data_IF_805657614709
#
_entry.id   IF_805657614709
#
_cell.length_a   1.000
_cell.length_b   1.000
_cell.length_c   1.000
_cell.angle_alpha   90.00
_cell.angle_beta   90.00
_cell.angle_gamma   90.00
#
_symmetry.space_group_name_H-M   'P 1'
#
loop_
_entity.id
_entity.type
_entity.pdbx_description
1 polymer ?
#
# COMPACT_ATOMS: atom_id res chain seq x y z
N UNK A 1 5.17 -3.26 -19.04
CA UNK A 1 4.32 -1.99 -19.38
C UNK A 1 3.88 -1.16 -18.47
N UNK A 2 2.91 -2.23 -17.77
CA UNK A 2 2.24 -1.18 -16.64
C UNK A 2 2.73 -0.71 -15.44
N UNK A 3 4.01 -1.43 -14.92
CA UNK A 3 5.02 -0.95 -14.22
C UNK A 3 5.45 0.19 -14.37
N UNK A 4 5.74 0.71 -15.66
CA UNK A 4 6.85 1.78 -16.49
C UNK A 4 5.61 2.61 -16.22
N UNK A 5 4.49 2.85 -16.70
CA UNK A 5 3.22 3.43 -16.59
C UNK A 5 3.08 4.17 -15.41
N UNK A 6 2.88 3.35 -14.43
CA UNK A 6 3.04 3.25 -12.65
C UNK A 6 4.36 4.72 -12.21
N UNK A 7 5.45 4.29 -12.87
CA UNK A 7 6.51 4.74 -12.28
C UNK A 7 6.89 6.32 -12.72
N UNK A 8 6.21 6.65 -14.04
CA UNK A 8 5.98 7.65 -14.50
C UNK A 8 5.06 8.62 -14.17
N UNK A 9 4.25 8.29 -13.43
CA UNK A 9 3.03 8.84 -13.12
C UNK A 9 1.68 9.17 -14.37
N UNK A 10 1.27 8.29 -14.89
CA UNK A 10 0.37 7.97 -16.18
C UNK A 10 -0.48 7.14 -15.76
N UNK A 11 -1.81 7.59 -14.95
CA UNK A 11 -2.66 6.79 -14.65
C UNK A 11 -3.51 6.44 -15.83
N UNK A 12 -3.67 7.26 -16.85
CA UNK A 12 -4.41 6.94 -18.09
C UNK A 12 -4.06 5.81 -18.69
N UNK A 13 -2.74 5.66 -18.70
CA UNK A 13 -1.55 4.73 -19.52
C UNK A 13 -2.27 3.54 -18.77
N UNK A 14 -1.99 3.03 -17.34
CA UNK A 14 -2.16 2.33 -16.70
C UNK A 14 -3.97 1.90 -16.72
N UNK A 15 -4.65 2.46 -16.82
CA UNK A 15 -6.71 2.48 -16.85
C UNK A 15 -6.31 1.67 -18.25
N UNK A 16 -5.60 1.78 -19.45
CA UNK A 16 -5.49 1.31 -20.87
C UNK A 16 -4.95 0.48 -20.38
N UNK A 17 -3.87 0.21 -20.07
CA UNK A 17 -3.17 -1.19 -20.24
C UNK A 17 -4.40 -2.63 -18.71
N UNK A 18 -4.73 -1.71 -17.93
CA UNK A 18 -5.64 -2.86 -17.56
C UNK A 18 -6.69 -3.03 -18.33
N UNK A 19 -7.34 -2.18 -18.84
CA UNK A 19 -8.32 -2.89 -19.44
C UNK A 19 -7.81 -3.58 -20.97
N UNK A 20 -6.78 -3.69 -21.22
CA UNK A 20 -6.41 -4.76 -22.05
C UNK A 20 -5.98 -6.03 -21.68
N UNK A 21 -6.28 -6.43 -19.90
CA UNK A 21 -5.86 -7.15 -19.59
C UNK A 21 -4.22 -7.45 -19.10
N UNK A 22 -3.74 -5.95 -18.76
CA UNK A 22 -2.38 -6.05 -18.45
C UNK A 22 -2.36 -6.75 -17.21
N UNK A 23 -1.76 -7.95 -16.89
CA UNK A 23 -1.48 -8.79 -15.89
C UNK A 23 -1.13 -7.54 -14.16
N UNK A 24 -1.87 -7.38 -13.21
CA UNK A 24 -1.59 -6.53 -11.81
C UNK A 24 -0.43 -7.88 -11.05
N UNK A 25 0.08 -8.88 -11.19
CA UNK A 25 0.80 -9.66 -10.32
C UNK A 25 2.13 -9.88 -10.41
N UNK A 26 2.17 -9.27 -12.07
CA UNK A 26 4.11 -9.50 -12.35
C UNK A 26 5.27 -8.96 -11.62
N UNK A 27 5.83 -9.41 -11.13
CA UNK A 27 7.10 -9.24 -11.03
C UNK A 27 8.05 -8.44 -11.87
N UNK A 28 8.74 -7.38 -11.15
CA UNK A 28 9.88 -7.07 -11.48
C UNK A 28 10.98 -7.32 -11.00
N UNK A 29 12.44 -7.22 -11.66
CA UNK A 29 13.48 -7.26 -10.65
C UNK A 29 14.30 -7.01 -9.36
N UNK A 30 12.97 -5.97 -9.21
CA UNK A 30 13.33 -5.44 -7.54
C UNK A 30 12.09 -5.99 -6.73
N UNK A 31 11.46 -7.27 -6.97
CA UNK A 31 10.32 -7.29 -6.51
C UNK A 31 9.28 -6.82 -6.77
N UNK A 32 8.80 -5.78 -7.23
CA UNK A 32 7.68 -4.95 -7.54
C UNK A 32 6.56 -5.08 -8.01
N UNK A 33 5.10 -5.15 -7.69
CA UNK A 33 3.99 -5.55 -8.15
C UNK A 33 3.31 -4.84 -8.49
N UNK A 34 2.87 -4.65 -9.53
CA UNK A 34 1.85 -3.06 -10.30
C UNK A 34 0.81 -2.83 -9.53
N UNK A 35 0.01 -4.01 -8.89
CA UNK A 35 -0.93 -3.86 -7.54
C UNK A 35 -0.50 -3.04 -6.67
N UNK A 36 1.03 -3.43 -6.06
CA UNK A 36 1.23 -2.87 -4.96
C UNK A 36 1.24 -2.03 -5.04
N UNK A 37 2.15 -1.02 -5.95
CA UNK A 37 2.38 0.42 -6.75
C UNK A 37 1.14 0.92 -6.50
N UNK A 38 0.31 0.58 -7.11
CA UNK A 38 -1.43 1.31 -7.15
C UNK A 38 -1.92 1.01 -5.54
N UNK A 39 -1.61 0.37 -5.08
CA UNK A 39 -2.10 0.27 -3.40
C UNK A 39 -1.42 1.47 -2.80
N UNK A 40 -0.05 1.59 -3.09
CA UNK A 40 0.93 2.50 -1.99
C UNK A 40 0.30 3.94 -2.59
N UNK A 41 0.21 4.23 -3.61
CA UNK A 41 -0.45 5.54 -3.88
C UNK A 41 -1.84 5.78 -3.94
N UNK A 42 -2.71 4.80 -3.66
CA UNK A 42 -3.91 4.61 -2.58
C UNK A 42 -3.99 5.01 -1.48
N UNK A 43 -2.94 4.09 -1.09
CA UNK A 43 -2.52 4.49 0.20
C UNK A 43 -2.17 5.59 1.13
N UNK A 44 -1.20 6.13 0.16
CA UNK A 44 -0.87 8.02 0.08
C UNK A 44 -1.89 8.76 -0.04
N UNK A 45 -2.59 8.86 -0.63
CA UNK A 45 -3.83 9.90 -1.02
C UNK A 45 -5.13 9.58 0.27
N UNK A 46 -4.72 8.62 0.54
CA UNK A 46 -6.13 8.13 1.97
C UNK A 46 -5.36 9.06 3.30
N UNK A 47 -3.86 9.11 3.56
CA UNK A 47 -3.04 9.27 4.18
C UNK A 47 -3.12 11.19 4.59
N UNK A 48 -3.22 11.50 2.92
CA UNK A 48 -2.75 12.95 3.04
C UNK A 48 -4.22 13.27 1.74
N UNK A 49 -5.10 14.17 2.29
CA UNK A 49 -6.42 14.36 2.42
C UNK A 49 -6.25 15.84 2.08
N UNK A 50 -5.70 16.17 0.68
CA UNK A 50 -5.75 17.56 0.15
C UNK A 50 -5.06 18.44 1.12
N UNK A 51 -4.06 18.61 2.29
CA UNK A 51 -3.36 19.03 2.99
C UNK A 51 -2.10 19.97 2.34
N UNK A 52 -2.90 21.25 1.69
CA UNK A 52 -1.59 21.89 0.63
C UNK A 52 -0.33 22.15 1.58
N UNK A 53 -0.43 21.99 2.81
CA UNK A 53 0.84 22.47 3.72
C UNK A 53 1.81 21.53 4.04
N UNK A 54 1.92 20.33 3.47
CA UNK A 54 3.22 19.39 3.56
C UNK A 54 4.61 19.88 2.24
N UNK A 55 5.60 19.76 2.64
CA UNK A 55 6.75 19.88 1.46
C UNK A 55 6.86 18.60 0.79
N UNK A 56 5.69 18.43 0.17
CA UNK A 56 5.73 17.22 -1.16
C UNK A 56 7.11 16.96 -2.03
N UNK A 57 7.85 15.80 -1.69
CA UNK A 57 8.70 15.58 -3.12
C UNK A 57 8.30 16.26 -4.50
N UNK A 58 9.34 16.32 -5.43
CA UNK A 58 9.04 16.29 -6.65
C UNK A 58 8.06 15.03 -7.41
N UNK A 59 8.40 13.98 -6.84
CA UNK A 59 7.28 12.72 -7.17
C UNK A 59 6.13 13.05 -6.80
N UNK A 60 5.69 12.85 -5.31
CA UNK A 60 4.58 13.53 -4.70
C UNK A 60 3.56 14.58 -5.16
N UNK A 61 4.15 15.55 -5.58
CA UNK A 61 3.49 16.79 -6.28
C UNK A 61 2.92 16.19 -7.32
N UNK A 62 3.49 15.03 -8.05
CA UNK A 62 3.11 14.57 -10.00
C UNK A 62 1.34 14.13 -9.55
N UNK A 63 1.95 12.92 -8.42
CA UNK A 63 0.84 12.18 -7.89
C UNK A 63 -0.83 12.95 -7.55
N UNK A 64 0.03 13.99 -6.65
CA UNK A 64 -1.34 14.42 -6.37
C UNK A 64 -1.90 15.75 -7.53
N UNK A 65 -1.22 16.01 -8.47
CA UNK A 65 -2.07 16.72 -9.68
C UNK A 65 -3.10 16.03 -10.40
N UNK A 66 -2.53 14.31 -10.75
CA UNK A 66 -3.32 13.85 -11.39
C UNK A 66 -4.47 12.61 -10.09
N UNK A 67 -4.68 13.29 -9.14
CA UNK A 67 -5.27 12.71 -8.05
C UNK A 67 -6.72 12.21 -8.93
N UNK A 68 -7.34 12.91 -9.80
CA UNK A 68 -8.97 12.24 -9.97
C UNK A 68 -8.42 11.35 -11.10
N UNK A 69 -7.92 11.38 -11.91
CA UNK A 69 -7.59 9.97 -12.84
C UNK A 69 -7.03 8.50 -12.24
N UNK A 70 -6.00 8.97 -10.71
CA UNK A 70 -5.74 7.87 -10.09
C UNK A 70 -7.16 7.65 -9.21
N UNK A 71 -8.02 8.70 -8.72
CA UNK A 71 -9.02 7.82 -7.87
C UNK A 71 -10.50 7.17 -8.52
N UNK A 72 -10.49 7.30 -10.36
CA UNK A 72 -10.64 6.90 -11.52
C UNK A 72 -10.03 5.34 -11.57
N UNK A 73 -8.74 5.73 -11.60
CA UNK A 73 -7.95 3.91 -11.61
C UNK A 73 -8.09 3.15 -10.11
N UNK A 74 -8.29 3.64 -8.88
CA UNK A 74 -8.78 2.81 -7.91
C UNK A 74 -10.02 2.19 -7.80
N UNK A 75 -10.80 2.98 -8.16
CA UNK A 75 -12.40 3.18 -8.32
C UNK A 75 -12.04 1.29 -9.20
N UNK A 76 -11.49 1.47 -10.45
CA UNK A 76 -11.24 0.21 -11.09
C UNK A 76 -11.03 -0.71 -10.72
N UNK A 77 -10.53 -1.11 -9.67
CA UNK A 77 -9.47 -2.21 -9.25
C UNK A 77 -9.92 -2.12 -7.79
N UNK A 78 -10.86 -1.10 -7.20
CA UNK A 78 -12.09 -1.66 -5.64
C UNK A 78 -11.67 -2.92 -5.33
N UNK A 79 -12.22 -3.99 -5.83
CA UNK A 79 -12.21 -5.31 -5.61
C UNK A 79 -10.81 -6.34 -4.91
N UNK A 80 -9.88 -5.53 -6.30
CA UNK A 80 -8.74 -6.04 -5.99
C UNK A 80 -7.61 -5.58 -5.48
N UNK A 81 -7.92 -4.26 -4.81
CA UNK A 81 -7.33 -3.54 -3.96
C UNK A 81 -7.53 -3.97 -2.39
N UNK A 82 -9.25 -3.83 -2.11
CA UNK A 82 -9.49 -4.08 -1.17
C UNK A 82 -9.02 -5.61 -0.73
N UNK A 83 -9.32 -7.04 -1.42
CA UNK A 83 -9.09 -8.58 -1.47
C UNK A 83 -7.36 -8.16 -1.23
N UNK A 84 -6.43 -7.49 -1.58
CA UNK A 84 -4.93 -7.69 -1.32
C UNK A 84 -4.82 -6.58 -0.25
N UNK A 85 -5.48 -5.54 0.26
CA UNK A 85 -5.27 -5.11 1.50
C UNK A 85 -5.62 -6.12 2.64
N UNK A 86 -6.61 -6.19 2.53
CA UNK A 86 -7.15 -7.52 3.50
C UNK A 86 -6.24 -8.55 3.87
N UNK A 87 -5.88 -9.31 2.73
CA UNK A 87 -4.73 -9.68 2.69
C UNK A 87 -3.83 -9.33 3.21
N UNK A 88 -2.86 -8.61 3.04
CA UNK A 88 -2.00 -7.69 3.63
C UNK A 88 -1.88 -7.83 5.55
N UNK A 89 -3.03 -7.29 5.83
CA UNK A 89 -3.36 -6.71 7.01
C UNK A 89 -3.35 -8.25 7.65
N UNK A 90 -4.14 -9.06 7.07
CA UNK A 90 -4.28 -10.54 7.89
C UNK A 90 -3.01 -11.12 7.84
N UNK A 91 -1.85 -11.45 7.00
CA UNK A 91 -0.30 -11.19 6.84
C UNK A 91 0.22 -10.77 7.89
N UNK A 92 -0.05 -9.44 8.26
CA UNK A 92 0.80 -8.79 8.90
C UNK A 92 0.32 -9.15 10.63
N UNK A 93 -0.93 -9.26 10.62
CA UNK A 93 -1.56 -9.69 11.85
C UNK A 93 -0.96 -11.33 12.88
N UNK A 94 -1.33 -11.85 11.64
CA UNK A 94 -0.55 -13.12 12.29
C UNK A 94 0.87 -13.22 12.29
N UNK A 95 1.57 -12.63 11.31
CA UNK A 95 3.48 -12.39 11.74
C UNK A 95 3.43 -11.77 13.05
N UNK A 96 2.26 -10.85 13.60
CA UNK A 96 2.58 -9.95 14.48
C UNK A 96 2.05 -10.66 15.93
N UNK A 97 1.33 -11.72 15.89
CA UNK A 97 0.38 -12.53 16.69
C UNK A 97 2.10 -13.78 17.23
N UNK A 98 2.24 -14.46 15.87
CA UNK A 98 3.53 -15.06 16.19
C UNK A 98 4.58 -14.46 17.06
N UNK A 99 5.34 -13.37 16.66
CA UNK A 99 5.99 -12.55 17.25
C UNK A 99 5.85 -12.47 18.45
N UNK A 100 4.49 -11.78 19.07
CA UNK A 100 4.25 -11.58 20.17
C UNK A 100 3.72 -12.97 21.17
N UNK A 101 3.16 -13.74 20.45
CA UNK A 101 2.97 -15.07 21.36
C UNK A 101 4.84 -15.48 21.62
N UNK A 102 5.59 -15.42 20.79
CA UNK A 102 7.24 -16.17 21.74
C UNK A 102 7.75 -14.47 22.58
N UNK A 103 7.19 -13.10 22.20
CA UNK A 103 8.64 -12.38 23.00
C UNK A 103 7.85 -11.57 23.53
N UNK A 104 6.24 -11.40 23.72
CA UNK A 104 5.84 -10.35 24.74
C UNK A 104 4.21 -10.82 24.53
N UNK A 105 3.67 -12.05 25.52
CA UNK A 105 2.08 -12.09 25.21
C UNK A 105 1.38 -11.09 25.53
N UNK A 106 1.63 -10.43 26.59
CA UNK A 106 0.80 -9.36 27.40
C UNK A 106 0.31 -7.87 26.01
N UNK A 107 1.11 -8.28 24.74
CA UNK A 107 0.87 -7.04 23.52
C UNK A 107 -0.29 -7.83 22.54
N UNK A 108 -0.43 -8.95 22.49
CA UNK A 108 -1.53 -9.89 21.64
C UNK A 108 -3.17 -8.98 22.20
N UNK A 109 -3.28 -8.71 22.83
CA UNK A 109 -4.38 -8.01 22.90
C UNK A 109 -4.30 -6.45 22.25
N UNK A 110 -3.64 -5.80 22.10
CA UNK A 110 -3.26 -4.98 21.67
C UNK A 110 -2.82 -4.77 19.79
N UNK A 111 -2.95 -5.97 19.29
CA UNK A 111 -2.79 -6.59 18.00
C UNK A 111 -3.82 -5.37 16.95
N UNK A 112 -5.54 -5.44 17.21
CA UNK A 112 -6.25 -4.81 16.71
C UNK A 112 -6.06 -3.46 17.03
N UNK A 113 -6.16 -2.92 17.86
CA UNK A 113 -5.45 -1.28 18.15
C UNK A 113 -4.49 -0.71 17.33
N UNK A 114 -3.47 -1.71 17.66
CA UNK A 114 -2.26 -1.31 16.41
C UNK A 114 -2.38 -0.87 15.01
N UNK A 115 -2.98 -2.55 14.49
CA UNK A 115 -3.73 -2.87 12.78
C UNK A 115 -4.26 -1.04 12.51
N UNK A 116 -5.20 -0.50 13.04
CA UNK A 116 -6.11 0.57 13.18
C UNK A 116 -5.38 1.86 13.36
N UNK A 117 -4.31 2.09 14.31
CA UNK A 117 -3.60 3.16 14.18
C UNK A 117 -2.64 2.95 12.84
N UNK A 118 -1.98 2.09 12.66
CA UNK A 118 -1.53 1.77 11.25
C UNK A 118 -1.82 1.42 10.18
N UNK A 119 -3.17 1.84 10.15
CA UNK A 119 -4.17 1.50 8.63
C UNK A 119 -3.34 2.07 7.07
N UNK A 120 -3.15 1.00 6.41
CA UNK A 120 -2.65 1.17 5.06
C UNK A 120 -1.14 1.24 5.08
N UNK A 121 -0.70 1.26 6.74
CA UNK A 121 0.94 1.37 6.91
C UNK A 121 1.38 -0.01 7.73
N UNK A 122 0.79 -0.95 7.55
CA UNK A 122 0.71 -2.33 8.80
C UNK A 122 2.20 -2.89 8.43
N UNK A 123 2.71 -2.89 7.78
CA UNK A 123 4.17 -3.69 7.07
C UNK A 123 4.83 -2.83 7.56
N UNK A 124 4.85 -1.19 7.60
CA UNK A 124 5.74 -0.21 8.45
C UNK A 124 5.84 -0.71 10.41
N UNK A 125 4.72 -0.96 10.53
CA UNK A 125 4.47 -1.76 11.89
C UNK A 125 4.62 -2.84 12.32
N UNK A 126 5.04 -3.77 11.32
CA UNK A 126 5.68 -5.11 11.20
C UNK A 126 6.89 -4.90 11.32
N UNK A 127 7.77 -3.92 10.54
CA UNK A 127 9.04 -3.42 10.27
C UNK A 127 9.71 -3.20 11.71
N UNK A 128 8.90 -2.11 12.42
CA UNK A 128 8.97 -1.24 13.60
C UNK A 128 9.18 -2.43 14.92
N UNK A 129 8.35 -3.39 14.59
CA UNK A 129 8.70 -4.55 15.54
C UNK A 129 9.53 -5.01 15.72
N UNK A 130 9.90 -6.01 14.32
CA UNK A 130 10.80 -6.75 14.29
C UNK A 130 12.30 -5.91 14.64
N UNK A 131 12.40 -5.02 14.01
CA UNK A 131 13.63 -4.04 14.20
C UNK A 131 13.77 -3.85 15.87
N UNK A 132 12.73 -3.47 17.02
CA UNK A 132 12.28 -3.48 18.02
C UNK A 132 12.80 -4.53 18.96
N UNK A 133 12.81 -5.82 18.74
CA UNK A 133 13.10 -6.90 19.05
C UNK A 133 14.03 -8.04 18.64
N UNK A 134 15.02 -6.94 17.96
CA UNK A 134 16.36 -7.17 16.85
C UNK A 134 16.23 -8.63 15.92
N UNK A 135 15.15 -8.77 15.26
CA UNK A 135 14.98 -9.67 14.31
C UNK A 135 14.94 -9.25 12.83
#
# INVERSE_FOLDING_TARGET
>A
MLLLALRHYDPQCAIVLIKQGASLNVLNSFNENPLQVIFDAMAFFRLHPSDETQDLSKGDSRLVQQRAEYEDLFSLLQDELGAFYDKQKAEVERELQELYQHIAPDRLSKIPDQLEAYKYREKLLLECVKKKYTL
#
